data_IF_845618728876
#
_entry.id   IF_845618728876
#
_cell.length_a   1.000
_cell.length_b   1.000
_cell.length_c   1.000
_cell.angle_alpha   90.00
_cell.angle_beta   90.00
_cell.angle_gamma   90.00
#
_symmetry.space_group_name_H-M   'P 1'
#
loop_
_entity.id
_entity.type
_entity.pdbx_description
1 polymer ?
#
# COMPACT_ATOMS: atom_id res chain seq x y z
N UNK A 1 8.17 -3.30 3.96
CA UNK A 1 7.41 -4.55 4.06
C UNK A 1 7.75 -5.52 3.38
N UNK A 2 8.28 -6.89 3.05
CA UNK A 2 8.02 -7.53 1.86
C UNK A 2 6.85 -8.67 2.16
N UNK A 3 6.83 -9.05 0.87
CA UNK A 3 5.90 -10.68 0.54
C UNK A 3 6.30 -11.94 0.97
N UNK A 4 6.21 -12.48 2.32
CA UNK A 4 6.17 -14.02 3.08
C UNK A 4 6.66 -14.72 1.84
N UNK A 5 6.12 -15.00 0.60
CA UNK A 5 6.09 -15.92 -0.66
C UNK A 5 7.51 -15.76 -1.19
N UNK A 6 7.76 -14.57 -1.80
CA UNK A 6 8.54 -14.28 -2.69
C UNK A 6 9.70 -13.08 -2.22
N UNK A 7 9.77 -12.70 -1.06
CA UNK A 7 10.56 -12.04 -0.53
C UNK A 7 10.62 -10.59 -1.65
N UNK A 8 9.83 -9.67 -2.25
CA UNK A 8 9.67 -9.09 -3.22
C UNK A 8 9.01 -7.86 -2.44
N UNK A 9 9.36 -7.05 -2.45
CA UNK A 9 8.23 -5.62 -1.63
C UNK A 9 6.93 -5.63 -1.69
N UNK A 10 5.85 -5.23 -0.72
CA UNK A 10 4.68 -5.21 -0.86
C UNK A 10 4.70 -3.72 -0.87
N UNK A 11 3.16 -3.69 -2.18
CA UNK A 11 2.74 -1.97 -2.39
C UNK A 11 1.44 -1.61 -1.90
N UNK A 12 1.46 -0.59 -0.95
CA UNK A 12 0.26 0.13 -0.49
C UNK A 12 -0.72 0.22 -1.62
N UNK A 13 -1.68 -0.63 -1.92
CA UNK A 13 -2.80 -0.75 -3.09
C UNK A 13 -4.36 0.18 -2.42
N UNK A 14 -4.51 0.18 -1.04
CA UNK A 14 -5.13 1.04 -0.64
C UNK A 14 -5.65 1.37 0.71
N UNK A 15 -6.39 1.97 1.34
CA UNK A 15 -5.80 2.77 2.44
C UNK A 15 -7.74 2.85 3.16
N UNK A 16 -7.81 2.26 4.48
CA UNK A 16 -9.02 1.92 5.23
C UNK A 16 -8.72 2.65 6.35
N UNK A 17 -9.84 3.44 7.08
CA UNK A 17 -9.62 3.70 8.61
C UNK A 17 -8.71 3.00 9.79
N UNK A 18 -8.37 1.53 9.11
CA UNK A 18 -7.66 0.82 10.55
C UNK A 18 -6.41 -0.05 9.84
N UNK A 19 -6.05 -0.20 8.58
CA UNK A 19 -5.24 -0.74 7.48
C UNK A 19 -5.23 -0.47 6.68
N UNK A 20 -3.65 -0.50 5.87
CA UNK A 20 -3.66 -0.30 4.76
C UNK A 20 -3.68 -1.61 3.98
N UNK A 21 -4.02 -1.65 3.10
CA UNK A 21 -3.88 -3.04 1.87
C UNK A 21 -3.13 -2.81 1.26
N UNK A 22 -2.16 -3.91 1.35
CA UNK A 22 -1.24 -4.15 0.79
C UNK A 22 -0.94 -5.12 -0.80
N UNK A 23 -0.34 -5.10 -1.61
CA UNK A 23 -0.16 -6.05 -2.68
C UNK A 23 0.98 -6.54 -2.82
N UNK A 24 1.23 -7.26 -3.57
CA UNK A 24 2.65 -8.08 -3.91
C UNK A 24 2.13 -8.21 -5.04
N UNK A 25 2.70 -8.14 -6.07
CA UNK A 25 2.91 -7.86 -7.69
C UNK A 25 3.05 -9.04 -8.58
N UNK A 26 3.90 -9.64 -7.52
CA UNK A 26 4.79 -10.63 -8.20
C UNK A 26 3.92 -12.26 -7.88
N UNK A 27 2.98 -12.02 -6.98
CA UNK A 27 2.57 -13.30 -6.18
C UNK A 27 0.89 -12.61 -6.89
N UNK A 28 0.62 -11.93 -7.10
CA UNK A 28 -1.02 -11.26 -6.90
C UNK A 28 -1.92 -11.50 -5.30
N UNK A 29 -0.67 -11.94 -4.56
CA UNK A 29 -1.60 -11.30 -3.50
C UNK A 29 -1.80 -10.50 -2.47
N UNK A 30 -2.98 -10.21 -1.45
CA UNK A 30 -3.10 -9.38 -0.92
C UNK A 30 -3.23 -9.47 0.73
N UNK A 31 -2.36 -8.44 1.41
CA UNK A 31 -1.87 -8.50 2.76
C UNK A 31 -2.98 -7.13 3.31
N UNK A 32 -2.51 -7.17 4.89
CA UNK A 32 -3.31 -5.99 5.89
C UNK A 32 -2.01 -5.88 6.56
N UNK A 33 -1.99 -4.16 6.29
CA UNK A 33 -1.23 -4.33 7.62
C UNK A 33 -1.94 -3.03 8.64
N UNK A 34 -2.08 -3.26 9.96
CA UNK A 34 -2.93 -2.22 10.89
C UNK A 34 -1.45 -1.02 11.02
N UNK A 35 -2.21 0.07 11.04
CA UNK A 35 -1.57 0.93 11.33
C UNK A 35 -0.81 1.09 12.09
N UNK A 36 0.46 1.59 12.54
CA UNK A 36 1.46 2.15 13.33
C UNK A 36 1.98 0.08 13.58
N UNK A 37 1.30 -0.74 12.98
CA UNK A 37 2.07 -2.09 13.66
C UNK A 37 3.22 -2.52 12.07
N UNK A 38 4.00 -3.14 12.37
CA UNK A 38 5.19 -3.97 11.52
C UNK A 38 4.62 -5.27 10.74
N UNK A 39 3.87 -5.65 11.47
CA UNK A 39 2.98 -6.43 10.73
C UNK A 39 2.20 -6.84 9.78
N UNK A 40 2.20 -7.98 8.91
CA UNK A 40 1.22 -7.85 8.12
C UNK A 40 0.79 -9.41 7.96
N UNK A 41 -0.71 -9.37 7.71
CA UNK A 41 -1.68 -10.51 7.81
C UNK A 41 -2.26 -10.78 6.54
N UNK A 42 -2.05 -12.14 5.81
CA UNK A 42 -2.94 -12.44 4.75
C UNK A 42 -4.43 -11.87 4.69
N UNK A 43 -4.57 -11.21 3.83
CA UNK A 43 -6.03 -10.22 3.72
C UNK A 43 -6.75 -10.77 2.02
N UNK A 44 -8.14 -11.47 2.23
CA UNK A 44 -8.95 -11.82 1.34
C UNK A 44 -9.79 -10.84 0.97
N UNK A 45 -9.97 -10.35 -0.51
CA UNK A 45 -10.31 -9.28 -0.77
C UNK A 45 -11.94 -9.97 -0.91
N UNK A 46 -12.68 -8.51 -0.04
CA UNK A 46 -14.28 -8.93 -0.11
C UNK A 46 -14.82 -8.91 -1.92
N UNK A 47 -16.04 -9.67 -2.03
CA UNK A 47 -16.14 -9.60 -3.10
C UNK A 47 -16.57 -8.38 -4.11
N UNK A 48 -17.76 -8.03 -3.20
CA UNK A 48 -18.02 -6.90 -3.22
C UNK A 48 -17.70 -5.25 -3.49
N UNK A 49 -16.32 -5.63 -2.78
CA UNK A 49 -14.96 -4.32 -3.11
C UNK A 49 -14.45 -4.44 -4.34
N UNK A 50 -14.21 -5.91 -4.49
CA UNK A 50 -14.01 -6.50 -5.75
C UNK A 50 -14.40 -5.94 -7.19
N UNK A 51 -15.70 -6.32 -7.15
CA UNK A 51 -16.41 -6.10 -7.96
C UNK A 51 -16.72 -4.56 -8.48
N UNK A 52 -16.97 -3.60 -6.91
CA UNK A 52 -16.31 -2.09 -7.04
C UNK A 52 -15.22 -1.66 -8.12
N UNK A 53 -14.23 -2.08 -7.49
CA UNK A 53 -13.04 -1.86 -8.18
C UNK A 53 -12.53 -1.99 -9.87
N UNK A 54 -13.10 -3.42 -10.16
CA UNK A 54 -12.93 -3.53 -11.12
C UNK A 54 -14.21 -2.62 -12.41
N UNK A 55 -15.25 -2.07 -11.63
CA UNK A 55 -15.54 -0.94 -12.31
C UNK A 55 -15.20 0.41 -12.56
N UNK A 56 -13.85 0.67 -11.64
CA UNK A 56 -12.90 1.80 -11.82
C UNK A 56 -12.07 1.60 -12.71
N UNK A 57 -12.23 2.49 -13.68
CA UNK A 57 -11.17 2.61 -14.81
C UNK A 57 -9.89 2.95 -14.38
N UNK A 58 -9.89 3.83 -13.44
CA UNK A 58 -8.69 4.12 -13.00
C UNK A 58 -7.84 3.12 -12.14
N UNK A 59 -8.74 2.19 -11.43
CA UNK A 59 -7.99 0.61 -10.95
C UNK A 59 -7.58 0.11 -11.87
N UNK A 60 -7.95 -0.19 -12.92
CA UNK A 60 -7.51 -1.39 -13.87
C UNK A 60 -5.45 -1.51 -13.88
N UNK A 61 -5.34 0.29 -14.07
CA UNK A 61 -3.79 0.39 -14.87
C UNK A 61 -2.67 0.91 -12.70
N UNK A 62 -3.91 0.50 -12.18
CA UNK A 62 -3.38 1.07 -10.44
C UNK A 62 -2.92 -0.39 -10.01
N UNK A 63 -1.38 0.31 -9.59
CA UNK A 63 -0.48 -1.16 -8.93
C UNK A 63 -0.34 -0.90 -8.06
N UNK A 64 -0.49 0.14 -7.15
CA UNK A 64 -0.38 0.99 -5.43
C UNK A 64 1.24 1.72 -5.59
N UNK A 65 0.94 1.76 -4.79
CA UNK A 65 2.59 2.76 -4.35
C UNK A 65 3.59 1.54 -3.26
N UNK A 66 5.00 1.53 -3.42
CA UNK A 66 5.89 0.54 -2.87
C UNK A 66 5.91 1.36 -1.17
N UNK A 67 6.09 0.43 -0.70
CA UNK A 67 5.72 0.37 1.00
C UNK A 67 7.20 1.06 1.28
N UNK A 68 8.23 0.84 1.11
CA UNK A 68 9.69 1.76 0.89
C UNK A 68 9.20 3.06 0.81
N UNK A 69 8.54 3.93 -0.11
CA UNK A 69 8.10 5.18 -0.79
C UNK A 69 7.24 5.99 0.42
N UNK A 70 6.04 4.86 0.94
CA UNK A 70 5.40 5.21 1.85
C UNK A 70 5.25 5.50 3.14
N UNK A 71 6.69 4.46 3.58
CA UNK A 71 6.88 4.51 5.37
C UNK A 71 8.18 5.52 4.99
N UNK A 72 8.87 5.71 4.24
CA UNK A 72 10.03 7.18 3.99
C UNK A 72 9.47 8.33 3.87
N UNK A 73 8.51 8.70 4.83
CA UNK A 73 7.92 10.53 5.15
C UNK A 73 8.16 11.15 4.33
N UNK A 74 6.97 11.31 3.22
CA UNK A 74 6.50 12.06 2.71
C UNK A 74 6.66 13.28 2.85
N UNK A 75 5.86 13.74 4.32
CA UNK A 75 5.77 14.53 5.13
C UNK A 75 7.30 15.09 5.62
N UNK A 76 8.58 14.91 5.67
CA UNK A 76 9.76 15.44 6.64
C UNK A 76 10.31 15.81 4.88
N UNK A 77 10.29 15.30 3.79
CA UNK A 77 10.85 15.69 2.58
C UNK A 77 10.09 17.52 2.04
N UNK A 78 8.69 17.37 2.58
CA UNK A 78 8.15 18.82 2.12
C UNK A 78 8.54 19.56 3.25
N UNK A 79 8.83 19.57 4.53
CA UNK A 79 9.26 20.32 5.54
C UNK A 79 10.93 20.96 5.55
N UNK A 80 11.99 19.71 5.04
CA UNK A 80 13.06 19.65 4.42
C UNK A 80 12.92 21.11 3.15
N UNK A 81 12.34 20.94 2.21
CA UNK A 81 12.04 22.33 1.52
C UNK A 81 11.88 23.62 1.77
N UNK A 82 11.07 23.99 2.38
CA UNK A 82 10.34 24.35 3.18
C UNK A 82 11.18 25.67 4.19
N UNK A 83 11.82 24.99 4.78
CA UNK A 83 12.61 25.95 5.80
C UNK A 83 14.10 26.00 5.12
N UNK A 84 14.56 25.18 3.88
CA UNK A 84 15.78 25.76 3.28
C UNK A 84 15.58 26.86 2.31
N UNK A 85 14.19 27.43 2.02
CA UNK A 85 13.97 28.69 1.27
C UNK A 85 13.45 29.78 2.21
N UNK A 86 13.67 29.71 3.32
CA UNK A 86 13.96 31.35 4.20
C UNK A 86 15.34 31.96 4.37
#
# INVERSE_FOLDING_TARGET
MVCPRCENELYVHLFFSDFYMLKCLTCDLFYKNKKNESRIEPYEMPADLKEQLEKDETYKDYTGTPVSRDFESGWKTWVRKIIKRR
#
